data_IF_443531642325
#
_entry.id   IF_443531642325
#
_cell.length_a   1.000
_cell.length_b   1.000
_cell.length_c   1.000
_cell.angle_alpha   90.00
_cell.angle_beta   90.00
_cell.angle_gamma   90.00
#
_symmetry.space_group_name_H-M   'P 1'
#
loop_
_entity.id
_entity.type
_entity.pdbx_description
1 polymer ?
#
# COMPACT_ATOMS: atom_id res chain seq x y z
N UNK A 1 25.44 -55.48 16.00
CA UNK A 1 25.03 -55.75 14.97
C UNK A 1 24.28 -53.93 15.30
N UNK A 2 24.02 -53.05 13.83
CA UNK A 2 23.50 -52.01 14.19
C UNK A 2 24.24 -50.57 14.14
N UNK A 3 24.65 -50.26 13.16
CA UNK A 3 25.47 -49.27 12.94
C UNK A 3 25.23 -48.15 12.94
N UNK A 4 25.96 -47.01 14.00
CA UNK A 4 25.98 -45.36 13.91
C UNK A 4 26.93 -45.03 12.08
N UNK A 5 26.18 -44.24 11.81
CA UNK A 5 27.12 -43.92 10.46
C UNK A 5 27.15 -42.20 11.46
N UNK A 6 28.27 -41.97 11.21
CA UNK A 6 28.99 -40.27 11.41
C UNK A 6 29.02 -39.63 10.04
N UNK A 7 27.70 -38.32 10.24
CA UNK A 7 28.06 -37.69 9.09
C UNK A 7 29.01 -36.80 9.37
N UNK A 8 30.37 -37.40 8.27
CA UNK A 8 31.31 -35.99 7.76
C UNK A 8 30.87 -35.17 7.70
N UNK A 9 31.19 -33.87 8.30
CA UNK A 9 31.01 -32.47 7.88
C UNK A 9 32.40 -32.22 7.16
N UNK A 10 32.28 -32.82 5.97
CA UNK A 10 33.17 -32.09 4.87
C UNK A 10 33.14 -30.21 5.05
N UNK A 11 33.77 -29.78 5.50
CA UNK A 11 34.24 -28.38 5.64
C UNK A 11 35.05 -28.24 4.40
N UNK A 12 34.68 -28.09 3.44
CA UNK A 12 35.54 -27.51 2.05
C UNK A 12 35.46 -26.12 2.66
N UNK A 13 36.32 -25.49 3.31
CA UNK A 13 37.00 -24.08 2.85
C UNK A 13 36.99 -23.58 1.07
N UNK A 14 35.96 -23.02 0.97
CA UNK A 14 35.98 -22.45 -0.48
C UNK A 14 36.40 -21.26 0.02
N UNK A 15 37.70 -21.02 -0.70
CA UNK A 15 37.85 -19.87 -1.10
C UNK A 15 37.32 -18.72 -0.92
N UNK A 16 37.46 -17.35 -0.12
CA UNK A 16 37.81 -16.18 -0.15
C UNK A 16 37.59 -15.66 -1.35
N UNK A 17 36.55 -15.08 -1.88
CA UNK A 17 36.09 -14.34 -3.00
C UNK A 17 35.58 -13.19 -2.65
N UNK A 18 35.95 -12.39 -2.82
CA UNK A 18 35.89 -10.75 -2.72
C UNK A 18 35.16 -10.45 -3.55
N UNK A 19 33.79 -10.73 -3.76
CA UNK A 19 32.62 -9.94 -4.58
C UNK A 19 31.04 -11.07 -4.82
N UNK A 20 31.21 -11.87 -2.94
CA UNK A 20 29.71 -11.94 -3.09
C UNK A 20 28.46 -10.75 -2.92
N UNK A 21 27.82 -10.21 -3.71
CA UNK A 21 26.82 -9.35 -4.12
C UNK A 21 25.44 -10.35 -3.56
N UNK A 22 24.86 -10.65 -2.73
CA UNK A 22 23.92 -11.34 -2.05
C UNK A 22 22.63 -10.06 -3.18
N UNK A 23 21.32 -11.03 -4.16
CA UNK A 23 20.65 -9.78 -4.72
C UNK A 23 19.33 -9.86 -3.71
N UNK A 24 19.45 -8.62 -3.87
CA UNK A 24 18.52 -7.95 -2.83
C UNK A 24 16.71 -7.78 -3.58
N UNK A 25 17.23 -7.21 -4.74
CA UNK A 25 15.68 -7.01 -5.88
C UNK A 25 16.09 -7.42 -7.12
N UNK A 26 14.67 -7.89 -7.94
CA UNK A 26 14.90 -7.83 -9.02
C UNK A 26 13.97 -7.02 -9.71
N UNK A 27 14.32 -6.02 -10.61
CA UNK A 27 13.04 -5.24 -10.96
C UNK A 27 12.90 -6.02 -13.14
N UNK A 28 11.71 -6.03 -12.75
CA UNK A 28 11.32 -6.31 -14.38
C UNK A 28 11.17 -5.06 -15.41
N UNK A 29 12.09 -4.64 -15.99
CA UNK A 29 11.53 -3.55 -17.29
C UNK A 29 11.06 -4.26 -18.49
N UNK A 30 9.48 -4.08 -19.05
CA UNK A 30 8.90 -3.89 -19.98
C UNK A 30 9.02 -2.99 -20.93
N UNK A 31 10.00 -2.77 -22.04
CA UNK A 31 10.30 -1.17 -22.92
C UNK A 31 9.52 -2.26 -23.93
N UNK A 32 8.24 -1.40 -24.32
CA UNK A 32 6.91 -1.77 -25.59
C UNK A 32 7.54 -0.55 -26.74
N UNK A 33 7.03 -1.73 -27.73
CA UNK A 33 7.01 -1.51 -28.90
C UNK A 33 8.20 -0.68 -30.00
N UNK A 34 8.81 -0.67 -31.01
CA UNK A 34 8.88 -2.45 -31.90
C UNK A 34 9.33 -3.33 -31.42
N UNK A 35 9.81 -3.05 -30.33
CA UNK A 35 10.57 -4.62 -29.72
C UNK A 35 10.12 -4.40 -28.11
N UNK A 36 9.40 -5.98 -27.82
CA UNK A 36 9.38 -6.00 -26.82
C UNK A 36 10.42 -6.77 -26.11
N UNK A 37 11.02 -5.71 -25.37
CA UNK A 37 12.39 -6.29 -24.80
C UNK A 37 12.42 -6.25 -23.38
N UNK A 38 12.41 -7.55 -22.49
CA UNK A 38 11.94 -8.17 -21.05
C UNK A 38 13.95 -7.60 -20.31
N UNK A 39 14.23 -6.94 -19.83
CA UNK A 39 15.32 -6.73 -19.18
C UNK A 39 14.82 -6.85 -17.47
N UNK A 40 15.59 -8.01 -17.24
CA UNK A 40 16.08 -8.05 -15.06
C UNK A 40 16.92 -7.29 -14.62
N UNK A 41 16.83 -6.75 -14.17
CA UNK A 41 17.91 -5.75 -12.97
C UNK A 41 17.95 -6.87 -11.79
N UNK A 42 19.17 -6.87 -11.40
CA UNK A 42 19.14 -7.29 -9.67
C UNK A 42 20.41 -6.28 -8.74
N UNK A 43 19.96 -5.68 -7.75
CA UNK A 43 20.06 -4.97 -7.17
C UNK A 43 20.79 -5.54 -5.89
N UNK A 44 22.23 -5.67 -5.62
CA UNK A 44 22.26 -4.16 -5.78
C UNK A 44 23.63 -3.99 -7.01
N UNK A 45 23.70 -3.20 -7.67
CA UNK A 45 24.40 -3.24 -9.24
C UNK A 45 25.18 -1.85 -8.73
N UNK A 46 26.81 -1.84 -9.27
CA UNK A 46 27.83 -0.97 -9.00
C UNK A 46 27.56 0.47 -9.65
N UNK A 47 28.31 1.48 -9.13
CA UNK A 47 28.03 2.99 -9.86
C UNK A 47 28.18 3.00 -11.20
N UNK A 48 29.14 2.19 -11.87
CA UNK A 48 29.53 1.97 -13.51
C UNK A 48 28.67 1.09 -14.08
N UNK A 49 28.13 0.13 -13.13
CA UNK A 49 26.27 -0.47 -14.07
C UNK A 49 25.29 0.54 -14.09
N UNK A 50 25.29 1.38 -13.47
CA UNK A 50 23.91 2.48 -12.89
C UNK A 50 23.80 3.26 -13.81
N UNK A 51 25.51 4.03 -14.23
CA UNK A 51 25.48 4.70 -15.19
C UNK A 51 25.44 4.34 -16.77
N UNK A 52 26.03 2.95 -17.13
CA UNK A 52 25.42 2.42 -17.98
C UNK A 52 24.15 2.10 -18.53
N UNK A 53 23.34 2.14 -17.50
CA UNK A 53 22.09 1.78 -17.22
C UNK A 53 20.98 3.31 -18.04
N UNK A 54 21.66 4.43 -17.42
CA UNK A 54 20.77 5.67 -17.47
C UNK A 54 20.85 6.29 -18.81
N UNK A 55 19.46 6.61 -19.52
CA UNK A 55 19.47 7.32 -20.64
C UNK A 55 20.12 8.61 -20.44
N UNK A 56 19.65 9.14 -21.88
CA UNK A 56 20.45 10.46 -22.46
C UNK A 56 20.26 11.77 -21.91
N UNK A 57 19.23 11.45 -20.82
CA UNK A 57 19.02 12.82 -20.08
C UNK A 57 19.15 12.75 -18.52
N UNK A 58 20.43 11.91 -18.55
CA UNK A 58 20.73 11.59 -16.84
C UNK A 58 19.53 11.03 -16.25
N UNK A 59 18.36 10.67 -16.51
CA UNK A 59 17.28 9.82 -15.90
C UNK A 59 17.52 8.13 -16.35
N UNK A 60 17.52 7.40 -15.36
CA UNK A 60 17.09 6.15 -15.63
C UNK A 60 15.74 6.08 -16.97
N UNK A 61 16.41 5.59 -18.13
CA UNK A 61 15.52 4.95 -19.08
C UNK A 61 13.73 4.54 -18.36
N UNK A 62 13.96 3.86 -17.01
CA UNK A 62 13.11 3.77 -16.28
C UNK A 62 12.05 4.02 -15.76
N UNK A 63 12.13 5.34 -15.46
CA UNK A 63 11.08 6.43 -15.34
C UNK A 63 9.88 6.86 -16.25
N UNK A 64 9.35 6.15 -17.26
CA UNK A 64 8.25 6.87 -18.16
C UNK A 64 7.67 5.33 -18.56
N UNK A 65 7.91 4.27 -18.00
CA UNK A 65 6.60 2.95 -17.99
C UNK A 65 6.20 3.46 -16.80
N UNK A 66 4.44 3.68 -16.67
CA UNK A 66 3.58 3.48 -15.44
C UNK A 66 3.29 2.53 -14.80
N UNK A 67 4.33 1.27 -15.31
CA UNK A 67 4.22 0.00 -14.25
C UNK A 67 5.54 -0.84 -14.48
N UNK A 68 6.25 -0.96 -13.28
CA UNK A 68 7.18 -1.70 -13.07
C UNK A 68 6.72 -3.19 -13.00
N UNK A 69 6.98 -4.60 -13.25
CA UNK A 69 6.74 -5.51 -12.67
C UNK A 69 7.95 -6.25 -11.85
N UNK A 70 7.76 -5.71 -10.38
CA UNK A 70 8.69 -6.21 -9.47
C UNK A 70 8.89 -7.76 -9.47
N UNK A 71 9.69 -8.86 -10.36
CA UNK A 71 10.23 -10.19 -9.79
C UNK A 71 10.80 -10.22 -8.14
N UNK A 72 10.29 -10.66 -6.93
CA UNK A 72 10.62 -10.73 -6.04
C UNK A 72 11.78 -12.00 -5.99
N UNK A 73 13.31 -11.66 -5.42
CA UNK A 73 14.02 -13.29 -5.27
C UNK A 73 12.85 -13.17 -3.58
N UNK A 74 12.71 -14.94 -3.71
CA UNK A 74 11.88 -14.94 -2.08
C UNK A 74 11.96 -14.63 -1.17
N UNK A 75 13.37 -14.04 -0.65
CA UNK A 75 13.87 -13.45 0.57
C UNK A 75 13.45 -12.22 0.96
N UNK A 76 13.25 -11.27 0.00
CA UNK A 76 13.22 -10.21 -0.24
C UNK A 76 11.32 -9.65 -1.03
N UNK A 77 10.68 -10.93 -1.18
CA UNK A 77 9.31 -10.84 -1.42
C UNK A 77 8.62 -9.64 -0.49
N UNK A 78 7.64 -9.21 -0.89
CA UNK A 78 6.90 -8.04 -0.59
C UNK A 78 7.43 -7.26 0.33
N UNK A 79 8.43 -6.76 0.12
CA UNK A 79 9.61 -5.87 1.08
C UNK A 79 9.10 -4.22 0.67
N UNK A 80 8.74 -4.39 -0.93
CA UNK A 80 8.62 -3.17 -1.15
C UNK A 80 7.03 -2.49 -0.80
N UNK A 81 5.99 -3.20 -0.14
CA UNK A 81 5.01 -3.08 0.64
C UNK A 81 5.42 -2.26 1.53
N UNK A 82 6.29 -2.30 2.11
CA UNK A 82 7.25 -2.14 3.29
C UNK A 82 7.71 -0.73 3.34
N UNK A 83 8.32 -0.56 2.00
CA UNK A 83 8.72 0.93 1.61
C UNK A 83 8.19 2.32 1.28
N UNK A 84 8.87 3.33 1.57
CA UNK A 84 7.72 4.31 0.85
C UNK A 84 8.04 4.25 -0.69
N UNK A 85 6.83 4.97 -1.12
CA UNK A 85 6.94 5.06 -2.66
C UNK A 85 8.57 5.48 -3.46
N UNK A 86 8.97 4.85 -3.73
CA UNK A 86 10.68 4.96 -4.68
C UNK A 86 10.13 6.75 -5.77
N UNK A 87 11.36 6.82 -5.98
CA UNK A 87 11.17 8.18 -7.31
C UNK A 87 11.82 7.37 -8.25
N UNK A 88 13.29 6.65 -7.55
CA UNK A 88 14.22 6.14 -8.64
C UNK A 88 14.79 4.84 -8.50
N UNK A 89 15.56 4.09 -9.39
CA UNK A 89 16.00 2.95 -9.27
C UNK A 89 17.25 2.99 -8.41
N UNK A 90 17.88 4.17 -8.46
CA UNK A 90 18.92 4.48 -7.19
C UNK A 90 18.57 4.56 -5.99
N UNK A 91 17.40 5.45 -5.47
CA UNK A 91 17.20 4.74 -4.16
C UNK A 91 17.24 3.54 -3.62
N UNK A 92 16.56 2.96 -4.46
CA UNK A 92 16.36 1.21 -4.34
C UNK A 92 17.67 0.55 -4.52
N UNK A 93 18.66 0.81 -5.17
CA UNK A 93 19.95 0.54 -4.88
C UNK A 93 20.76 0.91 -3.68
N UNK A 94 20.02 1.67 -3.51
CA UNK A 94 20.82 2.09 -1.77
C UNK A 94 20.41 1.69 -1.21
N UNK A 95 19.08 0.98 -0.63
CA UNK A 95 18.67 0.74 0.39
C UNK A 95 19.33 -0.85 -0.18
N UNK A 96 19.37 -1.58 -1.52
CA UNK A 96 20.04 -3.07 -1.86
C UNK A 96 21.28 -2.93 -0.81
N UNK A 97 22.38 -1.93 -1.15
CA UNK A 97 23.59 -1.81 -0.64
C UNK A 97 23.29 -1.85 1.07
N UNK A 98 22.31 -1.06 1.52
CA UNK A 98 22.71 -0.80 3.08
C UNK A 98 21.57 -2.61 3.72
N UNK A 99 20.86 -3.34 3.07
CA UNK A 99 20.96 -4.51 3.76
C UNK A 99 21.89 -5.49 2.92
N UNK A 100 22.43 -5.47 2.15
CA UNK A 100 23.76 -6.24 2.20
C UNK A 100 25.01 -6.27 3.20
N UNK A 101 24.96 -5.04 3.43
CA UNK A 101 25.90 -4.35 4.52
C UNK A 101 25.19 -5.29 5.54
N UNK A 102 24.37 -4.90 6.20
CA UNK A 102 23.76 -5.57 7.31
C UNK A 102 23.79 -7.38 7.45
N UNK A 103 23.61 -8.14 5.90
CA UNK A 103 23.62 -9.19 5.70
C UNK A 103 25.09 -9.42 6.03
N UNK A 104 26.44 -9.28 6.02
CA UNK A 104 27.60 -9.20 6.09
C UNK A 104 27.99 -9.27 7.71
N UNK A 105 27.35 -8.30 8.14
CA UNK A 105 27.78 -7.95 9.25
C UNK A 105 27.30 -9.04 10.55
N UNK A 106 25.77 -9.63 9.94
CA UNK A 106 24.83 -10.61 10.28
C UNK A 106 23.68 -10.75 9.49
N UNK A 107 22.86 -12.56 9.55
CA UNK A 107 21.66 -12.56 9.45
C UNK A 107 20.50 -11.86 10.11
N UNK A 108 20.22 -10.87 9.37
CA UNK A 108 18.75 -10.19 9.69
C UNK A 108 18.02 -11.04 9.44
N UNK A 109 16.57 -10.69 9.82
CA UNK A 109 15.32 -11.47 10.19
C UNK A 109 14.29 -10.35 9.30
N UNK A 110 13.70 -11.47 8.15
CA UNK A 110 12.78 -10.60 6.97
C UNK A 110 11.65 -10.02 7.68
N UNK A 111 11.35 -10.66 8.94
CA UNK A 111 9.81 -10.43 9.53
C UNK A 111 10.34 -9.32 10.58
N UNK A 112 11.46 -9.11 11.24
CA UNK A 112 11.91 -7.93 12.12
C UNK A 112 12.15 -6.78 11.54
N UNK A 113 12.34 -6.96 10.09
CA UNK A 113 12.86 -5.18 9.39
C UNK A 113 11.67 -5.00 8.61
N UNK A 114 10.70 -5.62 8.83
CA UNK A 114 9.12 -5.24 7.87
C UNK A 114 8.71 -4.78 9.29
N UNK A 115 8.45 -5.12 10.39
CA UNK A 115 8.19 -4.64 11.36
C UNK A 115 8.49 -3.28 11.93
N UNK A 116 10.09 -3.29 11.65
CA UNK A 116 10.36 -1.82 12.19
C UNK A 116 10.39 -1.27 11.25
N UNK A 117 10.05 -1.10 10.04
CA UNK A 117 9.46 -0.31 8.73
C UNK A 117 8.09 0.03 9.10
N UNK A 118 7.24 -0.59 9.61
CA UNK A 118 6.10 -0.61 9.73
C UNK A 118 5.94 0.46 10.51
N UNK A 119 6.77 0.55 11.69
CA UNK A 119 6.53 0.65 13.04
C UNK A 119 7.34 2.72 13.09
N UNK A 120 7.86 2.70 12.20
CA UNK A 120 8.70 3.74 12.16
C UNK A 120 7.59 4.82 10.87
N UNK A 121 6.90 3.86 9.89
CA UNK A 121 6.48 4.77 8.21
C UNK A 121 7.38 5.61 7.76
N UNK A 122 8.84 5.08 7.15
CA UNK A 122 9.89 6.08 6.74
C UNK A 122 9.18 6.89 5.57
N UNK A 123 9.61 8.38 5.27
CA UNK A 123 8.69 8.73 4.53
C UNK A 123 9.74 9.05 3.02
N UNK A 124 10.69 8.57 3.74
CA UNK A 124 11.91 8.65 2.31
C UNK A 124 12.74 8.24 2.61
N UNK A 125 14.06 7.52 1.73
CA UNK A 125 14.51 6.95 1.39
C UNK A 125 16.01 6.83 2.76
N UNK A 126 16.43 7.74 3.20
CA UNK A 126 16.86 8.53 4.42
C UNK A 126 16.54 7.73 5.26
N UNK A 127 15.54 7.85 5.45
CA UNK A 127 14.59 7.24 7.00
C UNK A 127 14.69 5.91 6.60
N UNK A 128 14.41 5.06 5.64
CA UNK A 128 14.75 3.34 5.41
C UNK A 128 16.48 3.63 5.96
N UNK A 129 16.55 3.88 4.99
CA UNK A 129 18.46 4.17 5.51
C UNK A 129 18.96 3.88 7.12
N UNK A 130 18.55 4.68 7.53
CA UNK A 130 18.48 4.83 8.91
C UNK A 130 17.76 3.53 9.76
N UNK A 131 17.12 3.66 9.53
CA UNK A 131 16.22 2.00 10.30
C UNK A 131 16.76 1.13 10.00
N UNK A 132 17.21 0.86 8.72
CA UNK A 132 18.29 -0.12 8.67
C UNK A 132 19.58 -0.10 9.24
N UNK A 133 20.74 0.82 9.15
CA UNK A 133 21.34 1.02 9.77
C UNK A 133 21.44 1.04 11.65
N UNK A 134 20.56 1.43 12.00
CA UNK A 134 20.06 1.70 13.36
C UNK A 134 19.42 -0.12 13.95
N UNK A 135 19.44 -1.45 12.60
CA UNK A 135 18.54 -2.30 13.25
C UNK A 135 18.54 -3.09 14.84
N UNK A 136 19.76 -3.04 15.15
CA UNK A 136 20.70 -3.57 16.27
C UNK A 136 20.13 -2.95 17.29
N UNK A 137 19.13 -2.11 17.15
CA UNK A 137 18.92 -1.24 18.24
C UNK A 137 17.14 -1.46 18.27
N UNK A 138 16.50 -2.13 17.27
CA UNK A 138 15.38 -2.10 17.74
C UNK A 138 15.37 -3.74 18.25
N UNK A 139 13.74 -4.00 18.75
CA UNK A 139 13.66 -5.19 19.49
C UNK A 139 12.02 -5.74 19.17
N UNK A 140 12.05 -6.76 18.38
CA UNK A 140 10.55 -7.31 17.79
C UNK A 140 10.38 -8.30 19.40
N UNK A 141 9.26 -7.29 19.85
CA UNK A 141 8.74 -8.05 21.26
C UNK A 141 8.00 -9.47 21.14
N UNK A 142 8.59 -10.72 21.64
CA UNK A 142 7.64 -11.73 21.42
C UNK A 142 6.30 -12.00 21.25
N UNK A 143 5.55 -12.30 20.64
CA UNK A 143 3.86 -12.23 20.65
C UNK A 143 3.71 -13.69 20.79
N UNK A 144 2.50 -13.80 21.31
CA UNK A 144 2.39 -15.56 21.51
C UNK A 144 0.81 -15.51 21.03
N UNK A 145 0.69 -16.14 19.84
CA UNK A 145 -0.25 -16.03 19.19
C UNK A 145 -1.70 -15.89 19.72
N UNK A 146 -2.05 -16.04 20.76
CA UNK A 146 -3.41 -16.15 21.42
C UNK A 146 -3.44 -14.41 22.10
N UNK A 147 -4.50 -13.58 21.00
CA UNK A 147 -5.37 -13.02 21.52
C UNK A 147 -5.23 -12.02 22.77
N UNK A 148 -4.36 -12.04 23.28
CA UNK A 148 -4.54 -11.21 24.97
C UNK A 148 -3.49 -9.90 24.36
N UNK A 149 -4.32 -8.83 24.81
CA UNK A 149 -3.89 -7.49 24.93
C UNK A 149 -2.19 -7.37 25.66
N UNK A 150 -1.40 -7.07 25.14
CA UNK A 150 0.14 -6.98 25.38
C UNK A 150 0.31 -6.54 26.91
N UNK A 151 -0.71 -5.73 27.59
CA UNK A 151 -0.85 -5.64 28.75
C UNK A 151 -1.08 -6.77 29.85
N UNK A 152 -1.74 -7.91 28.90
CA UNK A 152 -1.66 -9.43 29.56
C UNK A 152 -0.47 -9.67 30.18
N UNK A 153 0.09 -9.81 28.83
CA UNK A 153 1.63 -10.43 29.00
C UNK A 153 2.60 -9.78 29.60
N UNK A 154 2.72 -8.77 30.07
CA UNK A 154 3.30 -7.94 30.71
C UNK A 154 3.53 -7.83 32.01
N UNK A 155 1.97 -8.15 32.72
CA UNK A 155 1.24 -8.46 34.12
C UNK A 155 1.76 -9.55 34.20
N UNK A 156 2.03 -10.75 33.69
CA UNK A 156 2.24 -11.59 33.84
C UNK A 156 3.78 -11.75 34.33
N UNK A 157 5.08 -10.64 33.94
CA UNK A 157 6.10 -11.45 34.04
C UNK A 157 6.44 -10.08 35.12
N UNK A 158 5.99 -9.30 35.44
CA UNK A 158 6.27 -7.91 35.79
C UNK A 158 5.85 -7.23 37.16
N UNK A 159 6.32 -7.38 38.67
CA UNK A 159 5.38 -6.27 39.68
C UNK A 159 5.22 -5.05 38.97
N UNK A 160 3.93 -4.85 38.06
CA UNK A 160 3.60 -3.41 38.47
C UNK A 160 2.98 -2.90 40.07
N UNK A 161 3.84 -2.44 40.20
CA UNK A 161 3.45 -1.43 41.53
C UNK A 161 1.42 -1.53 41.02
N UNK A 162 0.95 -1.77 42.18
CA UNK A 162 -0.16 -1.96 42.34
C UNK A 162 -1.18 -0.61 42.81
N UNK A 163 -0.79 0.64 41.61
CA UNK A 163 -1.55 1.75 41.73
C UNK A 163 -2.28 2.11 40.51
N UNK A 164 -2.60 1.70 39.99
CA UNK A 164 -3.54 1.91 39.32
C UNK A 164 -5.34 0.73 39.33
N UNK A 165 -5.81 1.41 40.12
CA UNK A 165 -7.19 0.87 40.76
C UNK A 165 -8.08 -0.28 39.40
N UNK A 166 -8.15 -1.93 40.06
CA UNK A 166 -8.69 -2.89 39.34
C UNK A 166 -10.12 -2.38 38.81
N UNK A 167 -10.95 -1.40 39.43
CA UNK A 167 -12.10 -1.66 39.37
C UNK A 167 -13.11 -0.12 38.21
N UNK A 168 -11.48 0.52 37.70
CA UNK A 168 -12.10 1.38 36.39
C UNK A 168 -11.35 1.17 35.31
N UNK A 169 -11.52 -0.32 34.91
CA UNK A 169 -11.32 -1.01 33.51
C UNK A 169 -12.09 -1.18 32.65
N UNK A 170 -13.04 -0.16 32.52
CA UNK A 170 -14.04 -0.07 30.95
C UNK A 170 -13.63 -0.04 29.61
N UNK A 171 -12.05 -0.24 29.50
CA UNK A 171 -11.53 0.04 28.18
C UNK A 171 -10.17 -0.64 28.02
N UNK A 172 -9.89 -1.56 27.90
CA UNK A 172 -8.43 -2.19 27.70
C UNK A 172 -8.06 -1.94 26.79
N UNK A 173 -8.73 -1.48 25.82
CA UNK A 173 -7.99 -0.87 24.27
C UNK A 173 -7.44 0.84 24.56
N UNK A 174 -8.21 1.20 24.87
CA UNK A 174 -7.33 2.60 25.53
C UNK A 174 -6.27 2.41 26.25
N UNK A 175 -6.68 1.57 27.29
CA UNK A 175 -5.12 1.43 28.13
C UNK A 175 -4.04 1.33 27.77
N UNK A 176 -4.18 0.11 26.48
CA UNK A 176 -3.34 -0.59 25.60
C UNK A 176 -2.38 0.42 25.09
N UNK A 177 -2.99 1.42 24.10
CA UNK A 177 -2.50 2.66 23.69
C UNK A 177 -1.93 3.83 24.51
N UNK A 178 -2.66 3.90 25.64
CA UNK A 178 -1.62 5.29 26.29
C UNK A 178 -0.65 4.28 26.69
N UNK A 179 -0.79 3.16 27.28
CA UNK A 179 0.89 2.83 27.53
C UNK A 179 2.16 2.41 26.28
N UNK A 180 1.41 2.21 25.53
CA UNK A 180 2.07 1.97 24.39
C UNK A 180 2.65 3.29 23.86
N UNK A 181 1.79 4.51 23.73
CA UNK A 181 2.48 5.86 23.76
C UNK A 181 3.65 6.06 24.86
N UNK A 182 3.29 5.63 26.06
CA UNK A 182 4.12 6.49 27.00
C UNK A 182 5.93 5.36 27.40
N UNK A 183 5.50 4.42 26.98
CA UNK A 183 6.76 3.23 26.76
C UNK A 183 7.49 3.58 25.19
N UNK A 184 6.76 4.26 24.27
CA UNK A 184 7.32 4.97 23.09
C UNK A 184 7.73 2.95 22.32
N UNK A 185 6.54 2.23 21.92
CA UNK A 185 6.13 0.97 21.60
C UNK A 185 5.18 0.60 20.38
N UNK A 186 5.53 0.63 19.26
CA UNK A 186 4.13 0.60 18.45
C UNK A 186 4.11 -0.93 17.94
N UNK A 187 2.70 -1.26 17.27
CA UNK A 187 2.00 -2.33 17.51
C UNK A 187 2.41 -2.25 16.03
N UNK A 188 2.59 -3.59 15.50
CA UNK A 188 2.71 -4.07 14.00
C UNK A 188 1.93 -5.17 13.91
N UNK A 189 1.46 -5.48 12.10
CA UNK A 189 1.34 -6.89 11.76
C UNK A 189 2.08 -8.06 12.92
N UNK A 190 3.01 -7.65 12.95
CA UNK A 190 4.28 -8.87 13.37
C UNK A 190 4.79 -8.62 15.01
N UNK A 191 3.54 -7.95 15.26
CA UNK A 191 4.06 -7.71 17.11
C UNK A 191 4.55 -6.36 17.22
N UNK A 192 5.04 -6.04 18.56
CA UNK A 192 5.28 -4.88 19.61
C UNK A 192 6.71 -4.39 18.91
N UNK A 193 6.69 -3.74 18.47
CA UNK A 193 8.32 -2.93 18.36
C UNK A 193 8.68 -1.73 19.06
N UNK A 194 9.75 -1.97 19.34
CA UNK A 194 10.43 -0.94 20.65
C UNK A 194 11.84 -0.76 20.37
N UNK A 195 12.33 0.44 20.29
CA UNK A 195 13.97 0.71 20.03
C UNK A 195 14.28 1.13 21.35
N UNK A 196 15.65 0.57 21.44
CA UNK A 196 16.49 0.10 23.01
C UNK A 196 16.74 1.96 23.14
N UNK A 197 17.05 2.58 22.59
CA UNK A 197 18.12 3.71 22.32
C UNK A 197 16.83 5.07 22.29
N UNK A 198 15.75 4.81 21.62
CA UNK A 198 14.85 6.20 21.75
C UNK A 198 13.14 5.36 22.05
N UNK A 199 12.44 6.38 22.35
CA UNK A 199 11.13 5.95 22.17
C UNK A 199 10.70 6.34 21.02
N UNK A 200 10.02 5.02 20.14
CA UNK A 200 9.29 5.30 19.31
C UNK A 200 7.89 6.25 18.98
N UNK A 201 7.60 6.96 18.18
CA UNK A 201 6.53 8.15 18.41
C UNK A 201 5.78 7.98 16.97
N UNK A 202 4.72 7.85 16.70
CA UNK A 202 4.01 8.29 15.49
C UNK A 202 2.95 9.39 15.49
N UNK A 203 3.44 10.65 14.58
CA UNK A 203 2.80 11.21 14.32
C UNK A 203 0.79 11.37 14.48
N UNK A 204 0.15 12.11 15.18
CA UNK A 204 -1.10 11.89 14.31
C UNK A 204 -1.39 13.57 14.33
N UNK A 205 -1.71 13.48 13.33
CA UNK A 205 -2.47 15.06 12.30
C UNK A 205 -4.23 14.18 11.30
N UNK A 206 -5.10 13.98 12.10
CA UNK A 206 -5.77 13.93 11.14
C UNK A 206 -6.44 14.49 9.85
N UNK A 207 -6.36 13.87 8.40
CA UNK A 207 -7.07 14.78 7.67
C UNK A 207 -8.10 14.17 6.78
N UNK A 208 -8.86 14.63 6.14
CA UNK A 208 -9.58 14.15 5.07
C UNK A 208 -9.68 14.51 3.97
N UNK A 209 -9.60 14.17 2.87
CA UNK A 209 -9.57 14.73 1.57
C UNK A 209 -10.21 13.50 0.84
N UNK A 210 -11.50 13.95 -0.33
CA UNK A 210 -12.06 13.45 -1.67
C UNK A 210 -11.77 13.31 -3.02
N UNK A 211 -11.57 12.22 -3.60
CA UNK A 211 -10.92 11.96 -5.12
C UNK A 211 -12.16 11.76 -5.80
N UNK A 212 -12.47 12.15 -6.92
CA UNK A 212 -13.32 12.33 -7.65
C UNK A 212 -13.24 11.64 -9.35
N UNK A 213 -14.68 10.35 -9.28
CA UNK A 213 -13.84 9.59 -10.76
C UNK A 213 -15.25 9.92 -11.16
N UNK A 214 -15.10 10.25 -12.48
CA UNK A 214 -16.55 9.69 -13.06
C UNK A 214 -17.22 8.46 -13.54
N UNK A 215 -18.20 8.49 -13.20
CA UNK A 215 -19.41 7.40 -13.17
C UNK A 215 -19.72 6.95 -15.05
N UNK A 216 -19.35 5.61 -15.47
CA UNK A 216 -20.21 5.40 -16.96
C UNK A 216 -21.16 4.06 -16.50
N UNK A 217 -22.59 5.01 -16.88
CA UNK A 217 -23.53 3.52 -16.80
C UNK A 217 -23.76 3.02 -17.97
N UNK A 218 -24.12 1.93 -17.91
CA UNK A 218 -24.43 1.10 -19.61
C UNK A 218 -25.83 0.29 -19.19
N UNK A 219 -26.56 -0.01 -19.41
CA UNK A 219 -28.27 0.00 -19.57
C UNK A 219 -28.50 -1.24 -20.80
N UNK A 220 -28.77 -2.40 -20.25
CA UNK A 220 -29.35 -3.33 -21.37
C UNK A 220 -30.75 -3.15 -20.76
N UNK A 221 -31.37 -2.87 -21.49
CA UNK A 221 -32.88 -2.45 -22.04
C UNK A 221 -33.46 -3.59 -22.32
N UNK A 222 -34.32 -4.07 -21.13
CA UNK A 222 -35.08 -5.41 -21.71
C UNK A 222 -36.34 -5.91 -22.70
N UNK A 223 -36.26 -4.58 -22.97
CA UNK A 223 -37.08 -4.18 -24.63
C UNK A 223 -36.29 -4.20 -24.98
N UNK A 224 -35.36 -3.78 -26.01
CA UNK A 224 -34.13 -3.94 -27.04
C UNK A 224 -33.89 -5.71 -27.32
N UNK A 225 -33.91 -5.38 -29.12
CA UNK A 225 -33.60 -6.63 -29.34
C UNK A 225 -32.12 -6.57 -29.87
N UNK A 226 -31.52 -5.79 -29.65
CA UNK A 226 -30.30 -6.07 -29.84
C UNK A 226 -29.44 -5.83 -28.85
N UNK A 227 -28.44 -6.71 -28.51
CA UNK A 227 -27.45 -6.66 -27.46
C UNK A 227 -26.26 -6.06 -27.47
N UNK A 228 -26.99 -4.51 -27.64
CA UNK A 228 -25.95 -3.14 -27.18
C UNK A 228 -26.52 -2.32 -26.27
N UNK A 229 -25.78 -1.99 -25.21
CA UNK A 229 -26.42 -1.25 -23.92
C UNK A 229 -26.37 0.26 -24.64
N UNK A 230 -26.87 1.07 -23.80
CA UNK A 230 -27.55 2.59 -23.35
C UNK A 230 -26.26 3.28 -23.00
N UNK A 231 -25.57 3.79 -23.34
CA UNK A 231 -24.75 4.67 -22.50
C UNK A 231 -25.70 5.48 -21.78
N UNK A 232 -26.17 5.75 -20.73
CA UNK A 232 -26.71 6.56 -19.87
C UNK A 232 -26.29 8.23 -19.70
N UNK A 233 -26.60 9.05 -19.68
CA UNK A 233 -26.10 10.76 -19.29
C UNK A 233 -27.19 11.66 -19.31
N UNK A 234 -26.56 12.74 -18.18
CA UNK A 234 -27.53 13.76 -17.86
C UNK A 234 -28.61 12.91 -16.96
N UNK A 235 -29.81 13.68 -16.66
CA UNK A 235 -30.74 13.38 -15.75
C UNK A 235 -31.11 11.64 -15.65
N UNK A 236 -31.04 11.04 -16.93
CA UNK A 236 -31.14 9.80 -16.78
C UNK A 236 -29.94 9.01 -15.92
N UNK A 237 -28.61 9.56 -15.97
CA UNK A 237 -27.91 9.04 -15.21
C UNK A 237 -28.16 9.21 -14.08
N UNK A 238 -28.27 10.82 -13.51
CA UNK A 238 -28.44 10.86 -12.09
C UNK A 238 -29.56 10.27 -11.15
N UNK A 239 -30.75 9.66 -12.26
CA UNK A 239 -31.74 8.82 -11.41
C UNK A 239 -31.15 7.53 -11.04
N UNK A 240 -30.32 6.97 -11.36
CA UNK A 240 -29.67 5.76 -10.71
C UNK A 240 -28.67 6.13 -10.05
N UNK A 241 -28.63 7.35 -8.98
CA UNK A 241 -27.78 7.62 -7.75
C UNK A 241 -28.14 6.41 -7.24
N UNK A 242 -29.11 6.48 -6.24
CA UNK A 242 -29.81 5.60 -5.26
C UNK A 242 -29.50 4.75 -5.46
N UNK A 243 -29.96 3.57 -6.74
CA UNK A 243 -29.41 2.63 -6.70
C UNK A 243 -28.23 1.80 -7.03
N UNK A 244 -27.33 2.85 -7.38
CA UNK A 244 -25.79 2.87 -6.91
C UNK A 244 -25.45 2.94 -5.68
N UNK A 245 -26.03 4.05 -5.42
CA UNK A 245 -25.41 4.22 -3.79
C UNK A 245 -25.62 2.66 -2.72
N UNK A 246 -26.75 2.38 -3.57
CA UNK A 246 -27.07 1.50 -2.34
C UNK A 246 -26.16 -0.03 -2.88
N UNK A 247 -26.44 0.04 -4.43
CA UNK A 247 -25.02 -1.60 -4.32
C UNK A 247 -23.65 -1.50 -3.53
N UNK A 248 -23.51 0.10 -3.40
CA UNK A 248 -21.58 0.57 -3.17
C UNK A 248 -22.05 -0.13 -1.75
N UNK A 249 -22.82 0.41 -1.13
CA UNK A 249 -23.02 0.28 0.53
C UNK A 249 -23.00 -1.24 0.78
N UNK A 250 -23.78 -2.05 -0.13
CA UNK A 250 -23.67 -3.82 0.06
C UNK A 250 -22.73 -3.76 -0.03
N UNK A 251 -21.68 -3.55 -1.36
CA UNK A 251 -20.27 -4.01 -1.63
C UNK A 251 -19.51 -4.00 -0.29
N UNK A 252 -19.68 -2.88 0.52
CA UNK A 252 -18.88 -2.67 1.91
C UNK A 252 -19.15 -3.32 3.06
N UNK A 253 -20.02 -4.41 3.31
CA UNK A 253 -20.45 -4.43 4.32
C UNK A 253 -19.45 -5.81 4.97
N UNK A 254 -18.62 -6.60 4.54
CA UNK A 254 -17.65 -7.29 4.49
C UNK A 254 -16.51 -6.32 4.67
N UNK A 255 -16.06 -5.45 4.45
CA UNK A 255 -15.09 -4.20 4.78
C UNK A 255 -15.06 -3.46 5.74
N UNK A 256 -16.03 -3.22 6.74
CA UNK A 256 -16.28 -2.91 7.93
C UNK A 256 -16.27 -1.16 8.05
N UNK A 257 -16.08 -0.53 9.39
CA UNK A 257 -15.54 0.67 9.35
C UNK A 257 -14.03 1.39 8.56
N UNK A 258 -13.54 0.94 7.95
CA UNK A 258 -12.17 0.93 7.24
C UNK A 258 -12.53 1.13 5.92
N UNK A 259 -13.29 0.23 5.50
CA UNK A 259 -14.15 0.44 3.73
C UNK A 259 -12.89 -0.19 2.83
N UNK A 260 -12.31 0.36 1.88
CA UNK A 260 -11.39 -0.70 1.20
C UNK A 260 -10.03 -0.26 1.28
N UNK A 261 -9.47 0.39 2.26
CA UNK A 261 -8.27 0.74 2.97
C UNK A 261 -7.71 -0.66 3.21
N UNK A 262 -8.55 -2.01 3.23
CA UNK A 262 -8.03 -3.36 3.31
C UNK A 262 -7.35 -3.95 2.70
N UNK A 263 -7.54 -3.17 1.28
CA UNK A 263 -7.04 -3.62 -0.35
C UNK A 263 -5.96 -2.98 -0.47
N UNK A 264 -5.64 -1.69 0.01
CA UNK A 264 -3.85 -1.21 0.09
C UNK A 264 -2.68 -1.96 0.03
N UNK A 265 -2.28 -2.27 -0.75
CA UNK A 265 -1.16 -3.22 -0.98
C UNK A 265 0.72 -2.25 -0.07
N UNK A 266 0.46 -1.58 -0.15
CA UNK A 266 1.27 -0.84 0.63
C UNK A 266 1.32 -0.61 2.24
N UNK A 267 1.68 -1.49 2.92
CA UNK A 267 1.54 -1.53 4.00
C UNK A 267 2.16 -0.14 5.09
N UNK A 268 3.13 0.82 4.59
CA UNK A 268 3.48 1.78 5.31
C UNK A 268 1.54 2.98 4.42
N UNK A 269 1.45 2.77 4.02
CA UNK A 269 0.07 3.85 3.72
C UNK A 269 -0.64 3.31 4.04
N UNK A 270 -0.99 2.31 4.22
CA UNK A 270 -2.34 1.47 5.01
C UNK A 270 -2.19 1.91 6.77
N UNK A 271 -0.97 2.00 7.27
CA UNK A 271 -0.80 2.66 8.31
C UNK A 271 -1.11 4.17 8.67
N UNK A 272 -1.19 4.96 7.66
CA UNK A 272 -1.59 6.65 7.76
C UNK A 272 -3.06 6.38 7.81
N UNK A 273 -3.26 5.55 5.89
CA UNK A 273 -5.03 5.59 6.12
C UNK A 273 -5.91 5.00 7.40
N UNK A 274 -6.84 5.71 7.47
CA UNK A 274 -8.15 5.68 8.26
C UNK A 274 -9.23 4.68 7.80
N UNK A 275 -9.35 5.42 6.77
CA UNK A 275 -10.66 4.25 6.17
C UNK A 275 -10.83 5.21 4.29
N UNK A 276 -10.99 3.87 3.61
CA UNK A 276 -11.58 4.68 2.36
C UNK A 276 -12.78 4.10 1.97
N UNK A 277 -14.03 5.16 1.45
CA UNK A 277 -15.41 4.69 1.60
C UNK A 277 -15.71 5.55 0.02
N UNK A 278 -16.06 4.64 -1.06
CA UNK A 278 -16.50 5.15 -1.81
C UNK A 278 -18.24 5.23 -1.34
N UNK A 279 -18.83 6.63 -2.47
CA UNK A 279 -20.15 6.81 -2.46
C UNK A 279 -19.87 7.70 -3.53
N UNK A 280 -21.25 8.21 -3.94
CA UNK A 280 -22.01 8.99 -4.68
C UNK A 280 -22.10 10.15 -4.79
N UNK A 281 -21.60 11.31 -5.34
CA UNK A 281 -22.41 12.41 -5.49
C UNK A 281 -22.88 13.08 -6.59
N UNK A 282 -23.80 14.10 -6.95
CA UNK A 282 -23.94 14.83 -8.26
C UNK A 282 -23.19 16.07 -8.02
N UNK A 283 -22.27 16.53 -8.76
CA UNK A 283 -21.43 17.38 -8.73
C UNK A 283 -21.93 18.31 -10.13
N UNK A 284 -22.27 19.15 -10.50
CA UNK A 284 -22.47 20.35 -12.00
C UNK A 284 -23.48 19.50 -12.64
N UNK A 285 -24.23 18.87 -12.50
CA UNK A 285 -25.68 18.13 -13.04
C UNK A 285 -24.64 16.59 -13.87
N UNK A 286 -23.76 16.28 -13.00
CA UNK A 286 -23.01 15.32 -12.88
C UNK A 286 -22.74 14.12 -11.95
N UNK A 287 -23.06 13.01 -11.85
CA UNK A 287 -23.16 11.65 -11.35
C UNK A 287 -21.13 11.24 -11.25
N UNK A 288 -21.31 11.20 -9.64
CA UNK A 288 -19.81 10.93 -9.68
C UNK A 288 -19.23 9.92 -9.04
N UNK A 289 -18.30 8.94 -8.78
CA UNK A 289 -17.68 8.04 -7.38
C UNK A 289 -17.10 8.80 -7.15
N UNK A 290 -17.27 9.14 -5.67
CA UNK A 290 -16.20 9.86 -4.71
C UNK A 290 -16.02 8.94 -3.59
N UNK A 291 -14.38 8.78 -3.59
CA UNK A 291 -13.97 7.76 -2.76
C UNK A 291 -12.93 9.11 -1.86
N UNK A 292 -13.93 9.15 -0.48
CA UNK A 292 -13.37 9.68 0.92
C UNK A 292 -12.68 8.99 1.26
N UNK A 293 -11.11 9.62 1.33
CA UNK A 293 -10.34 8.95 2.59
C UNK A 293 -9.86 9.99 3.64
N UNK A 294 -10.02 9.09 4.74
CA UNK A 294 -9.96 9.42 6.01
C UNK A 294 -8.42 8.80 6.54
N UNK A 295 -7.59 10.05 7.19
CA UNK A 295 -6.03 9.90 7.50
C UNK A 295 -5.81 9.79 8.81
N UNK A 296 -5.07 9.28 9.26
CA UNK A 296 -4.44 9.42 10.72
C UNK A 296 -3.00 10.67 10.70
N UNK A 297 -2.75 10.66 9.12
CA UNK A 297 -1.37 11.32 9.41
C UNK A 297 -1.73 11.94 7.81
N UNK A 298 -0.96 13.33 7.77
CA UNK A 298 -0.52 13.64 6.34
C UNK A 298 0.18 12.85 5.54
N UNK A 299 -0.12 12.43 3.93
CA UNK A 299 0.44 12.26 3.16
C UNK A 299 1.40 13.01 2.29
N UNK A 300 2.71 12.75 2.01
CA UNK A 300 3.36 13.20 1.07
C UNK A 300 3.26 13.53 -0.21
N UNK A 301 3.59 14.06 -1.13
CA UNK A 301 2.90 13.84 -2.26
C UNK A 301 3.42 12.39 -3.04
N UNK A 302 4.33 11.97 -2.76
CA UNK A 302 4.20 10.84 -3.28
C UNK A 302 3.73 9.26 -2.94
N UNK A 303 3.47 9.73 -1.23
CA UNK A 303 2.25 8.84 -0.88
C UNK A 303 1.39 8.88 -1.35
N UNK A 304 0.37 10.20 -1.39
CA UNK A 304 -0.97 10.75 -2.67
C UNK A 304 -0.97 9.95 -4.01
N UNK A 305 0.37 10.13 -4.34
CA UNK A 305 0.54 9.48 -6.03
C UNK A 305 0.19 8.21 -6.06
N UNK A 306 0.60 7.61 -5.05
CA UNK A 306 1.04 6.11 -4.80
C UNK A 306 -0.87 5.73 -4.40
N UNK A 307 -1.39 6.42 -3.72
CA UNK A 307 -3.01 6.14 -2.89
C UNK A 307 -3.41 5.84 -3.97
N UNK A 308 -3.77 7.11 -5.24
CA UNK A 308 -4.87 7.31 -6.21
C UNK A 308 -4.02 6.45 -7.36
N UNK A 309 -2.95 5.77 -7.33
CA UNK A 309 -2.31 4.76 -8.54
C UNK A 309 -3.20 3.10 -7.63
N UNK A 310 -2.74 2.97 -6.73
CA UNK A 310 -3.97 1.48 -5.82
C UNK A 310 -5.37 1.73 -5.99
N UNK A 311 -6.13 2.91 -5.51
CA UNK A 311 -7.42 3.14 -6.59
C UNK A 311 -7.55 3.26 -7.32
N UNK A 312 -6.76 3.66 -8.30
CA UNK A 312 -7.10 3.28 -10.00
C UNK A 312 -6.84 1.55 -10.07
N UNK A 313 -5.85 0.94 -10.03
CA UNK A 313 -5.82 -0.57 -9.89
C UNK A 313 -6.91 -1.30 -9.10
N UNK A 314 -7.61 -0.35 -7.74
CA UNK A 314 -9.09 -1.55 -6.94
C UNK A 314 -10.00 -0.85 -8.02
N UNK A 315 -10.29 0.23 -8.65
CA UNK A 315 -11.41 0.56 -9.61
C UNK A 315 -11.48 -0.45 -10.63
N UNK A 316 -10.05 -0.64 -11.59
CA UNK A 316 -10.30 -1.10 -12.63
C UNK A 316 -10.04 -2.48 -12.75
N UNK A 317 -9.40 -3.29 -11.19
CA UNK A 317 -8.74 -4.59 -11.51
C UNK A 317 -9.21 -5.34 -10.36
N UNK A 318 -10.06 -4.63 -9.54
CA UNK A 318 -10.33 -5.26 -7.81
C UNK A 318 -11.66 -4.84 -8.03
N UNK A 319 -12.44 -4.17 -6.34
CA UNK A 319 -13.37 -3.88 -6.40
C UNK A 319 -14.35 -3.36 -7.17
N UNK A 320 -13.59 -2.29 -8.43
CA UNK A 320 -15.26 -1.92 -8.92
C UNK A 320 -15.32 -2.86 -10.35
N UNK A 321 -14.77 -4.07 -10.71
CA UNK A 321 -14.90 -4.72 -11.19
C UNK A 321 -16.36 -5.56 -11.11
N UNK A 322 -16.62 -5.86 -9.69
CA UNK A 322 -18.05 -5.86 -9.35
C UNK A 322 -18.99 -5.55 -9.84
N UNK A 323 -18.98 -4.16 -10.44
CA UNK A 323 -19.88 -3.29 -11.12
C UNK A 323 -19.89 -3.31 -12.58
N UNK A 324 -19.25 -4.18 -13.09
CA UNK A 324 -18.86 -4.17 -14.37
C UNK A 324 -19.94 -5.74 -14.87
N UNK A 325 -19.17 -6.99 -13.63
CA UNK A 325 -19.47 -8.36 -13.35
C UNK A 325 -20.72 -8.58 -13.35
N UNK A 326 -21.54 -7.44 -12.40
CA UNK A 326 -22.69 -8.04 -11.81
C UNK A 326 -23.33 -6.53 -12.25
N UNK A 327 -24.64 -7.33 -12.73
CA UNK A 327 -25.41 -6.24 -13.40
C UNK A 327 -26.53 -5.97 -11.79
N UNK A 328 -26.56 -4.79 -11.82
CA UNK A 328 -27.71 -4.44 -10.91
C UNK A 328 -28.71 -4.21 -11.66
N UNK A 329 -30.15 -5.07 -11.08
CA UNK A 329 -31.28 -5.36 -11.90
C UNK A 329 -32.27 -3.96 -11.57
N UNK A 330 -32.21 -3.18 -12.81
CA UNK A 330 -33.54 -2.60 -12.88
C UNK A 330 -34.99 -2.90 -13.48
N UNK A 331 -36.10 -1.87 -13.25
CA UNK A 331 -36.97 -2.15 -13.80
C UNK A 331 -36.79 -2.21 -15.26
N UNK A 332 -35.63 -0.89 -16.33
CA UNK A 332 -35.94 -1.12 -16.90
C UNK A 332 -34.88 -2.06 -18.10
N UNK A 333 -34.16 -2.80 -17.02
CA UNK A 333 -32.94 -3.86 -17.70
C UNK A 333 -32.00 -3.75 -16.79
N UNK A 334 -30.83 -4.41 -17.10
CA UNK A 334 -29.62 -4.62 -16.31
C UNK A 334 -28.88 -3.25 -16.94
N UNK A 335 -28.39 -2.61 -15.14
CA UNK A 335 -27.72 -1.68 -15.35
C UNK A 335 -26.14 -2.19 -14.89
N UNK A 336 -25.18 -1.43 -15.66
CA UNK A 336 -23.51 -1.44 -15.17
C UNK A 336 -23.15 -0.02 -15.04
N UNK A 337 -22.44 -0.60 -13.63
CA UNK A 337 -21.36 0.81 -13.71
C UNK A 337 -19.85 0.63 -13.65
N UNK A 338 -19.64 1.55 -14.58
CA UNK A 338 -18.19 1.65 -14.72
C UNK A 338 -17.02 2.41 -14.60
N UNK A 339 -16.31 2.82 -13.21
CA UNK A 339 -15.42 3.47 -12.21
C UNK A 339 -13.92 3.04 -13.16
N UNK A 340 -13.50 3.02 -14.49
CA UNK A 340 -12.38 3.30 -14.88
C UNK A 340 -12.51 3.28 -16.42
N UNK A 341 -11.71 3.61 -17.51
CA UNK A 341 -11.31 3.56 -19.35
C UNK A 341 -10.62 2.40 -19.31
N UNK A 342 -10.42 1.81 -20.63
CA UNK A 342 -9.31 0.79 -20.97
C UNK A 342 -8.80 1.62 -22.28
N UNK A 343 -9.28 3.07 -22.73
CA UNK A 343 -8.83 3.37 -24.08
C UNK A 343 -8.66 5.42 -23.81
N UNK A 344 -8.24 6.01 -24.45
CA UNK A 344 -7.99 7.59 -23.87
C UNK A 344 -9.10 8.38 -24.60
N UNK A 345 -10.18 7.88 -24.99
CA UNK A 345 -11.37 8.57 -25.49
C UNK A 345 -12.35 9.29 -24.81
N UNK A 346 -12.30 8.69 -23.08
CA UNK A 346 -13.26 9.35 -23.11
C UNK A 346 -12.95 10.35 -21.38
N UNK A 347 -11.37 10.80 -21.16
CA UNK A 347 -10.65 12.08 -20.61
C UNK A 347 -11.22 11.18 -18.96
N UNK A 348 -11.39 9.17 -18.88
CA UNK A 348 -11.19 9.40 -17.19
C UNK A 348 -9.95 9.91 -16.40
N UNK A 349 -10.30 10.83 -15.73
CA UNK A 349 -8.97 11.27 -15.02
C UNK A 349 -9.85 11.20 -13.27
N UNK A 350 -9.12 10.53 -12.60
CA UNK A 350 -9.35 10.79 -10.94
C UNK A 350 -9.06 12.05 -10.61
N UNK A 351 -9.62 13.22 -10.02
CA UNK A 351 -9.56 14.64 -10.04
C UNK A 351 -9.81 14.85 -8.15
N UNK A 352 -8.99 15.64 -7.40
CA UNK A 352 -8.96 16.34 -6.66
C UNK A 352 -10.39 17.29 -6.00
N UNK A 353 -11.20 17.12 -5.33
CA UNK A 353 -12.05 18.33 -4.98
C UNK A 353 -11.59 19.93 -5.63
N UNK A 354 -10.13 20.08 -5.69
CA UNK A 354 -9.72 21.67 -5.71
C UNK A 354 -9.54 21.49 -7.31
N UNK A 355 -9.41 20.15 -7.90
CA UNK A 355 -8.91 20.28 -9.54
C UNK A 355 -10.80 20.48 -9.77
N UNK A 356 -11.19 19.63 -9.41
CA UNK A 356 -12.79 19.30 -10.01
C UNK A 356 -13.52 20.86 -10.05
N UNK A 357 -13.46 21.71 -8.82
CA UNK A 357 -14.00 22.96 -8.38
C UNK A 357 -13.29 23.89 -9.39
N UNK A 358 -11.99 24.31 -9.24
CA UNK A 358 -10.95 24.96 -10.29
C UNK A 358 -11.27 25.03 -11.35
N UNK A 359 -12.02 24.00 -12.36
CA UNK A 359 -11.79 23.91 -13.35
C UNK A 359 -13.72 24.54 -13.73
N UNK A 360 -14.39 24.51 -12.97
CA UNK A 360 -15.85 24.64 -12.49
C UNK A 360 -15.41 26.34 -13.19
N UNK A 361 -14.72 27.04 -12.45
CA UNK A 361 -14.48 28.72 -11.71
C UNK A 361 -13.86 28.76 -13.17
N UNK A 362 -13.68 28.63 -13.66
CA UNK A 362 -12.95 29.05 -15.07
C UNK A 362 -13.54 28.63 -16.64
N UNK A 363 -14.56 27.84 -15.92
CA UNK A 363 -15.72 27.56 -17.36
C UNK A 363 -16.72 28.87 -17.44
N UNK A 364 -17.30 29.05 -15.96
CA UNK A 364 -18.19 30.56 -15.77
C UNK A 364 -17.99 31.36 -16.36
N UNK A 365 -16.20 31.59 -16.71
CA UNK A 365 -15.68 32.90 -16.85
C UNK A 365 -15.54 33.04 -18.82
N UNK A 366 -15.84 32.26 -19.17
CA UNK A 366 -15.57 32.28 -20.71
C UNK A 366 -17.37 31.89 -21.25
#
# INVERSE_FOLDING_TARGET
>A
MGQEKPCNNHYTKENSSSDYRKVIFRIMCIKGDPEYIDRVLSLPISVDQMEAIADQNGKPAFLQSRTFNFQYVPESDGMDDYLPPFRSVEELNQIACAMQEICQNGCYHKKELFAFLEAEIPEDTDAVLKIIKDYENYQLLPWNYYQRPYTEYLWERSDVSRSHDKQNFTDSEYLEKEWLRQNGIIKTEFGYVRNQKRPLVRNEEESTFSLYSPIILLLYENKRTEPVPVLLAGEEEIGYQTVIQARIEESLEECGPQGLEVYLANQLLKQKVKAMMPHTEIVNQKLYLVLRVDLNQPLTDSEYQQLVNEWTLQAEHGWGLEFFEQAINVPEGELFAVFWESDDALHFTIETERELFGHAAQRELM
#
